data_IF_593112932483
#
_entry.id   IF_593112932483
#
_cell.length_a   1.000
_cell.length_b   1.000
_cell.length_c   1.000
_cell.angle_alpha   90.00
_cell.angle_beta   90.00
_cell.angle_gamma   90.00
#
_symmetry.space_group_name_H-M   'P 1'
#
loop_
_entity.id
_entity.type
_entity.pdbx_description
1 polymer ?
#
# COMPACT_ATOMS: atom_id res chain seq x y z
N UNK A 1 -41.42 -5.95 -27.79
CA UNK A 1 -40.78 -7.55 -27.74
C UNK A 1 -39.62 -7.74 -28.99
N UNK A 2 -38.96 -7.80 -27.20
CA UNK A 2 -37.55 -8.78 -28.71
C UNK A 2 -36.32 -8.54 -27.61
N UNK A 3 -36.35 -9.09 -26.53
CA UNK A 3 -35.13 -9.31 -25.94
C UNK A 3 -34.60 -10.37 -26.23
N UNK A 4 -32.81 -9.99 -26.46
CA UNK A 4 -32.27 -11.47 -25.76
C UNK A 4 -30.34 -10.72 -26.10
N UNK A 5 -30.21 -11.18 -24.66
CA UNK A 5 -28.83 -11.05 -24.41
C UNK A 5 -27.89 -12.35 -24.35
N UNK A 6 -27.01 -12.25 -25.12
CA UNK A 6 -25.93 -13.17 -24.93
C UNK A 6 -25.37 -13.34 -23.71
N UNK A 7 -25.49 -14.53 -22.91
CA UNK A 7 -24.38 -14.93 -21.63
C UNK A 7 -24.37 -16.73 -22.15
N UNK A 8 -23.25 -16.85 -21.86
CA UNK A 8 -22.34 -18.16 -22.18
C UNK A 8 -22.78 -19.04 -20.91
N UNK A 9 -23.17 -20.16 -20.73
CA UNK A 9 -23.05 -21.01 -19.68
C UNK A 9 -21.75 -22.02 -19.94
N UNK A 10 -21.61 -22.37 -18.46
CA UNK A 10 -20.41 -23.31 -18.32
C UNK A 10 -20.73 -24.81 -18.42
N UNK A 11 -20.19 -25.81 -18.63
CA UNK A 11 -19.45 -27.26 -17.88
C UNK A 11 -20.30 -28.30 -18.98
N UNK A 12 -19.79 -29.15 -19.23
CA UNK A 12 -19.85 -30.40 -19.25
C UNK A 12 -18.75 -31.22 -19.68
N UNK A 13 -18.94 -33.07 -19.12
CA UNK A 13 -18.71 -33.85 -17.94
C UNK A 13 -17.46 -34.48 -17.69
N UNK A 14 -16.68 -34.84 -16.36
CA UNK A 14 -16.28 -35.78 -16.17
C UNK A 14 -16.72 -36.99 -15.71
N UNK A 15 -16.71 -38.14 -17.07
CA UNK A 15 -17.07 -39.67 -16.77
C UNK A 15 -16.11 -40.85 -16.21
N UNK A 16 -16.20 -41.01 -15.07
CA UNK A 16 -15.59 -42.62 -14.43
C UNK A 16 -16.44 -43.38 -14.89
N UNK A 17 -15.85 -44.44 -16.05
CA UNK A 17 -16.31 -45.77 -15.88
C UNK A 17 -15.35 -46.80 -15.06
N UNK A 18 -15.96 -47.64 -13.84
CA UNK A 18 -15.05 -48.23 -13.59
C UNK A 18 -14.96 -49.80 -14.71
N UNK A 19 -13.77 -50.27 -14.66
CA UNK A 19 -13.34 -51.77 -15.06
C UNK A 19 -12.98 -52.85 -14.34
N UNK A 20 -13.83 -53.90 -13.68
CA UNK A 20 -13.22 -54.56 -12.77
C UNK A 20 -11.97 -55.21 -14.11
N UNK A 21 -10.45 -54.99 -13.67
CA UNK A 21 -9.75 -55.92 -14.74
C UNK A 21 -8.65 -57.02 -13.76
N UNK A 22 -9.04 -58.10 -14.72
CA UNK A 22 -8.48 -59.40 -14.02
C UNK A 22 -6.80 -59.11 -14.28
N UNK A 23 -6.36 -59.10 -12.94
CA UNK A 23 -4.52 -58.73 -13.31
C UNK A 23 -3.26 -59.72 -13.92
N UNK A 24 -4.10 -61.21 -13.62
CA UNK A 24 -3.61 -62.49 -14.19
C UNK A 24 -3.13 -62.54 -15.50
N UNK A 25 -4.34 -62.02 -16.35
CA UNK A 25 -4.24 -62.43 -17.96
C UNK A 25 -3.44 -61.52 -18.43
N UNK A 26 -2.89 -60.07 -17.71
CA UNK A 26 -2.76 -58.97 -18.48
C UNK A 26 -0.89 -59.19 -18.66
N UNK A 27 -0.36 -58.73 -20.03
CA UNK A 27 1.11 -58.51 -20.53
C UNK A 27 1.93 -58.18 -19.32
N UNK A 28 2.71 -58.48 -19.24
CA UNK A 28 3.81 -57.53 -18.68
C UNK A 28 4.13 -55.80 -18.57
N UNK A 29 4.10 -55.25 -20.05
CA UNK A 29 3.80 -54.32 -20.39
C UNK A 29 2.48 -53.26 -20.08
N UNK A 30 1.23 -54.12 -20.44
CA UNK A 30 0.15 -53.67 -19.44
C UNK A 30 -0.06 -53.35 -17.93
N UNK A 31 0.31 -54.02 -17.19
CA UNK A 31 0.57 -54.22 -15.74
C UNK A 31 1.66 -53.15 -15.38
N UNK A 32 2.77 -52.75 -16.44
CA UNK A 32 3.59 -51.83 -15.97
C UNK A 32 3.18 -50.66 -16.62
N UNK A 33 1.94 -50.24 -17.27
CA UNK A 33 1.55 -48.96 -17.70
C UNK A 33 0.43 -48.81 -16.77
N UNK A 34 -0.26 -49.90 -16.07
CA UNK A 34 -1.43 -49.25 -15.03
C UNK A 34 -0.24 -49.19 -13.32
N UNK A 35 0.74 -49.79 -13.51
CA UNK A 35 1.55 -49.03 -12.64
C UNK A 35 2.23 -47.82 -12.79
N UNK A 36 2.19 -47.39 -13.50
CA UNK A 36 2.93 -46.04 -13.79
C UNK A 36 1.51 -44.66 -13.65
N UNK A 37 0.26 -45.50 -13.95
CA UNK A 37 -0.95 -44.78 -13.61
C UNK A 37 -1.43 -44.74 -12.10
N UNK A 38 -0.84 -46.03 -11.37
CA UNK A 38 -1.19 -45.86 -10.47
C UNK A 38 0.23 -45.44 -8.98
N UNK A 39 1.18 -44.53 -10.03
CA UNK A 39 1.97 -44.31 -9.18
C UNK A 39 3.36 -44.80 -8.61
N UNK A 40 3.30 -46.98 -8.69
CA UNK A 40 3.80 -47.03 -8.08
C UNK A 40 5.49 -46.99 -7.89
N UNK A 41 6.00 -47.29 -7.09
CA UNK A 41 7.51 -46.85 -6.82
C UNK A 41 8.06 -48.08 -7.14
N UNK A 42 9.60 -47.78 -7.71
CA UNK A 42 10.67 -49.18 -8.36
C UNK A 42 9.91 -50.16 -8.91
N UNK A 43 8.93 -49.69 -9.80
CA UNK A 43 7.96 -50.78 -10.88
C UNK A 43 9.13 -50.89 -12.15
N UNK A 44 10.09 -50.35 -12.47
CA UNK A 44 10.75 -50.69 -13.19
C UNK A 44 11.57 -51.69 -13.25
N UNK A 45 12.12 -51.94 -12.31
CA UNK A 45 12.91 -53.31 -11.54
C UNK A 45 12.21 -54.10 -11.07
N UNK A 46 11.03 -54.50 -12.00
CA UNK A 46 10.01 -55.70 -10.95
C UNK A 46 9.91 -56.46 -11.99
N UNK A 47 10.02 -57.89 -11.86
CA UNK A 47 9.50 -59.04 -12.40
C UNK A 47 7.69 -58.93 -12.61
N UNK A 48 7.30 -59.87 -13.83
CA UNK A 48 5.76 -59.88 -14.11
C UNK A 48 5.11 -60.12 -12.79
N UNK A 49 5.49 -61.28 -12.17
CA UNK A 49 4.60 -61.03 -10.57
C UNK A 49 4.89 -60.39 -10.12
N UNK A 50 6.18 -59.69 -9.76
CA UNK A 50 5.99 -59.12 -8.51
C UNK A 50 5.36 -57.85 -9.04
N UNK A 51 4.89 -57.26 -9.87
CA UNK A 51 4.10 -56.32 -10.69
C UNK A 51 2.60 -56.55 -10.09
N UNK A 52 2.35 -57.80 -10.37
CA UNK A 52 0.93 -58.43 -10.00
C UNK A 52 0.77 -58.04 -8.97
N UNK A 53 1.60 -58.82 -8.01
CA UNK A 53 1.47 -58.71 -6.55
C UNK A 53 1.61 -57.44 -6.15
N UNK A 54 2.28 -56.02 -6.66
CA UNK A 54 2.31 -54.97 -5.56
C UNK A 54 1.07 -54.32 -6.39
N UNK A 55 0.41 -54.23 -7.54
CA UNK A 55 -0.61 -54.03 -7.93
C UNK A 55 -1.65 -54.42 -7.35
N UNK A 56 -2.26 -55.56 -7.22
CA UNK A 56 -3.28 -56.11 -6.12
C UNK A 56 -3.40 -56.00 -4.63
N UNK A 57 -1.91 -55.70 -4.27
CA UNK A 57 -1.52 -54.99 -3.05
C UNK A 57 -1.97 -53.42 -2.93
N UNK A 58 -1.94 -52.68 -3.46
CA UNK A 58 -2.04 -51.52 -3.83
C UNK A 58 -3.30 -51.33 -3.95
N UNK A 59 -3.94 -52.08 -4.51
CA UNK A 59 -6.24 -52.21 -4.98
C UNK A 59 -6.56 -52.56 -4.02
N UNK A 60 -6.19 -53.63 -3.16
CA UNK A 60 -6.20 -53.73 -1.94
C UNK A 60 -6.51 -52.29 -0.77
N UNK A 61 -5.28 -51.93 -0.79
CA UNK A 61 -4.90 -50.49 0.26
C UNK A 61 -5.81 -50.16 0.09
N UNK A 62 -6.20 -49.43 -1.38
CA UNK A 62 -6.92 -48.15 -1.37
C UNK A 62 -8.58 -49.12 -1.29
N UNK A 63 -8.90 -49.79 -0.82
CA UNK A 63 -9.95 -50.62 -0.49
C UNK A 63 -10.44 -50.43 0.99
N UNK A 64 -9.66 -50.07 1.79
CA UNK A 64 -9.76 -49.85 3.15
C UNK A 64 -10.12 -48.28 3.67
N UNK A 65 -9.94 -47.04 3.06
CA UNK A 65 -9.91 -46.02 3.27
C UNK A 65 -11.42 -45.45 3.08
N UNK A 66 -12.39 -46.60 3.36
CA UNK A 66 -13.85 -46.02 3.69
C UNK A 66 -14.02 -46.00 5.47
N UNK A 67 -13.47 -45.02 6.07
CA UNK A 67 -13.86 -44.70 8.08
C UNK A 67 -13.01 -45.13 8.64
N UNK A 68 -12.17 -44.91 9.58
CA UNK A 68 -12.22 -44.79 10.68
C UNK A 68 -10.95 -45.85 11.28
N UNK A 69 -10.17 -45.08 11.38
CA UNK A 69 -8.89 -45.33 12.97
C UNK A 69 -8.99 -43.61 13.26
N UNK A 70 -9.28 -43.92 14.71
CA UNK A 70 -9.33 -42.87 15.79
C UNK A 70 -7.67 -42.49 16.16
N UNK A 71 -7.29 -40.96 15.42
CA UNK A 71 -5.72 -41.07 16.18
C UNK A 71 -6.77 -39.72 17.29
N UNK A 72 -5.48 -40.18 18.19
CA UNK A 72 -5.90 -39.26 19.75
C UNK A 72 -5.73 -38.12 18.85
N UNK A 73 -7.00 -36.76 19.24
CA UNK A 73 -6.77 -35.53 19.43
C UNK A 73 -6.00 -35.01 19.89
N UNK A 74 -4.34 -34.75 19.52
CA UNK A 74 -3.68 -33.59 19.51
C UNK A 74 -4.36 -32.54 19.51
N UNK A 75 -4.69 -31.26 20.61
CA UNK A 75 -5.77 -30.18 19.82
C UNK A 75 -4.49 -29.78 18.76
N UNK A 76 -4.99 -29.55 17.73
CA UNK A 76 -3.76 -28.92 16.78
C UNK A 76 -3.57 -27.63 17.22
N UNK A 77 -2.31 -27.19 17.19
CA UNK A 77 -2.00 -25.91 17.58
C UNK A 77 -2.79 -24.69 16.36
N UNK A 78 -3.86 -24.40 17.62
CA UNK A 78 -4.80 -23.55 17.20
C UNK A 78 -4.02 -22.13 16.39
N UNK A 79 -3.70 -22.23 15.24
CA UNK A 79 -3.28 -21.43 14.16
C UNK A 79 -3.70 -20.31 14.60
N UNK A 80 -2.90 -19.53 15.45
CA UNK A 80 -3.19 -17.94 15.97
C UNK A 80 -4.16 -17.36 15.16
N UNK A 81 -5.30 -17.29 15.21
CA UNK A 81 -6.61 -16.25 14.73
C UNK A 81 -5.91 -15.36 14.25
N UNK A 82 -5.65 -14.90 13.13
CA UNK A 82 -5.67 -14.48 12.09
C UNK A 82 -6.01 -12.97 12.69
N UNK A 83 -5.60 -12.02 13.54
CA UNK A 83 -6.23 -11.18 14.22
C UNK A 83 -6.26 -10.09 13.18
N UNK A 84 -7.27 -9.82 12.71
CA UNK A 84 -7.19 -9.06 11.62
C UNK A 84 -7.20 -7.58 12.57
N UNK A 85 -6.27 -6.49 12.08
CA UNK A 85 -6.36 -5.39 12.70
C UNK A 85 -7.94 -4.82 13.08
N UNK A 86 -8.54 -4.65 14.44
CA UNK A 86 -9.84 -3.89 14.32
C UNK A 86 -10.32 -3.37 13.62
N UNK A 87 -11.65 -3.06 13.25
CA UNK A 87 -12.16 -2.51 11.60
C UNK A 87 -12.33 -1.43 12.60
N UNK A 88 -11.43 -0.07 12.55
CA UNK A 88 -11.87 1.40 12.31
C UNK A 88 -12.56 2.05 11.70
N UNK A 89 -13.70 1.87 11.49
CA UNK A 89 -14.14 2.70 10.10
C UNK A 89 -14.09 4.18 10.61
N UNK A 90 -13.63 5.09 9.86
CA UNK A 90 -13.74 6.69 9.69
C UNK A 90 -14.92 7.26 9.95
N UNK A 91 -14.97 7.62 10.78
CA UNK A 91 -16.23 8.51 11.19
C UNK A 91 -16.68 9.68 9.91
N UNK A 92 -17.86 9.69 9.83
CA UNK A 92 -18.24 10.97 9.10
C UNK A 92 -18.13 11.90 9.63
N UNK A 93 -17.84 12.24 10.72
CA UNK A 93 -17.44 13.56 11.35
C UNK A 93 -16.82 13.31 12.44
N UNK A 94 -16.11 14.36 13.21
CA UNK A 94 -15.14 14.47 14.41
C UNK A 94 -15.80 14.86 15.21
N UNK A 95 -17.25 15.57 15.21
CA UNK A 95 -17.54 16.48 16.10
C UNK A 95 -16.71 17.86 17.15
N UNK A 96 -15.52 17.86 16.13
CA UNK A 96 -14.87 18.72 16.90
C UNK A 96 -14.46 19.84 16.04
N UNK A 97 -14.66 21.01 16.42
CA UNK A 97 -14.62 22.95 15.50
C UNK A 97 -13.16 23.18 15.29
N UNK A 98 -13.09 23.06 13.88
CA UNK A 98 -11.95 23.04 13.18
C UNK A 98 -12.29 23.66 12.21
N UNK A 99 -11.03 24.41 11.69
CA UNK A 99 -10.99 25.36 10.66
C UNK A 99 -9.55 25.27 9.97
N UNK A 100 -9.28 24.78 9.03
CA UNK A 100 -8.05 24.32 8.26
C UNK A 100 -8.15 25.45 6.84
N UNK A 101 -6.53 26.62 6.84
CA UNK A 101 -6.70 26.45 5.72
C UNK A 101 -5.45 26.54 5.06
N UNK A 102 -5.71 26.31 3.82
CA UNK A 102 -4.13 25.63 2.76
C UNK A 102 -3.56 26.21 1.56
N UNK A 103 -2.68 26.49 1.90
CA UNK A 103 -2.27 27.66 0.19
C UNK A 103 -2.42 26.90 -0.82
N UNK A 104 -2.79 27.02 -2.11
CA UNK A 104 -2.73 26.01 -3.02
C UNK A 104 -1.35 26.66 -4.28
N UNK A 105 -2.17 27.95 -4.63
CA UNK A 105 -1.06 28.66 -5.61
C UNK A 105 -1.43 30.39 -4.67
N UNK A 106 -0.51 31.43 -5.20
CA UNK A 106 -0.57 32.59 -5.02
C UNK A 106 -2.05 33.24 -4.74
N UNK A 107 -2.47 32.68 -5.66
CA UNK A 107 -4.11 33.31 -5.94
C UNK A 107 -5.29 32.07 -5.80
N UNK A 108 -4.73 30.98 -4.83
CA UNK A 108 -6.01 29.92 -4.56
C UNK A 108 -5.99 29.50 -3.11
N UNK A 109 -6.64 29.51 -1.90
CA UNK A 109 -6.41 28.95 -1.31
C UNK A 109 -7.95 28.06 -0.43
N UNK A 110 -7.44 26.57 -0.27
CA UNK A 110 -8.70 25.94 0.02
C UNK A 110 -8.95 25.87 1.64
N UNK A 111 -9.90 25.58 2.17
CA UNK A 111 -10.34 25.79 3.42
C UNK A 111 -11.24 24.85 3.71
N UNK A 112 -11.13 24.23 4.69
CA UNK A 112 -12.33 23.03 5.45
C UNK A 112 -12.62 23.39 7.18
N UNK A 113 -13.76 22.73 7.30
CA UNK A 113 -13.75 23.56 8.48
C UNK A 113 -15.40 22.52 9.10
N UNK A 114 -14.83 22.35 10.00
CA UNK A 114 -16.46 21.64 10.67
C UNK A 114 -16.62 22.33 12.21
N UNK A 115 -17.65 22.39 12.78
CA UNK A 115 -18.33 23.07 13.75
C UNK A 115 -19.59 21.78 14.33
N UNK A 116 -18.73 21.57 15.37
CA UNK A 116 -19.63 20.71 16.50
C UNK A 116 -20.71 20.79 16.86
N UNK A 117 -21.71 20.08 16.85
CA UNK A 117 -23.31 20.16 17.30
C UNK A 117 -23.30 20.69 18.42
N UNK A 118 -22.28 19.98 19.72
CA UNK A 118 -22.65 20.77 21.33
C UNK A 118 -22.81 22.35 21.19
N UNK A 119 -21.08 22.54 19.90
CA UNK A 119 -20.82 24.57 20.05
C UNK A 119 -22.05 25.03 19.70
N UNK A 120 -22.75 24.66 18.32
CA UNK A 120 -23.99 24.89 17.90
C UNK A 120 -24.89 25.35 18.58
N UNK A 121 -25.46 23.89 20.21
CA UNK A 121 -26.63 23.75 20.32
C UNK A 121 -26.22 24.80 21.97
N UNK A 122 -25.08 25.30 22.36
CA UNK A 122 -24.85 26.20 23.76
C UNK A 122 -24.92 27.59 22.81
N UNK A 123 -24.72 27.50 21.49
CA UNK A 123 -24.45 29.23 21.17
C UNK A 123 -26.14 29.63 21.29
N UNK A 124 -27.03 28.49 20.63
CA UNK A 124 -28.56 28.59 20.54
C UNK A 124 -29.29 29.15 21.64
N UNK A 125 -28.87 28.46 22.54
CA UNK A 125 -29.05 28.50 24.25
C UNK A 125 -28.73 29.90 24.72
N UNK A 126 -27.64 30.16 24.84
CA UNK A 126 -26.83 31.59 24.83
C UNK A 126 -27.39 33.10 24.32
N UNK A 127 -28.03 32.60 23.07
CA UNK A 127 -27.89 34.07 22.16
C UNK A 127 -29.63 33.94 21.96
N UNK A 128 -30.11 32.97 22.19
CA UNK A 128 -31.77 32.42 21.95
C UNK A 128 -32.38 32.74 21.17
N UNK A 129 -31.43 32.01 20.04
CA UNK A 129 -31.73 32.05 18.74
C UNK A 129 -31.47 30.57 18.10
N UNK A 130 -32.58 30.58 17.38
CA UNK A 130 -32.87 29.52 16.66
C UNK A 130 -32.33 29.26 15.19
N UNK A 131 -32.49 30.36 14.67
CA UNK A 131 -31.85 30.41 12.95
C UNK A 131 -30.29 30.90 13.29
N UNK A 132 -29.45 30.71 13.02
CA UNK A 132 -28.07 30.35 13.08
C UNK A 132 -27.55 30.46 11.41
N UNK A 133 -26.87 31.46 11.51
CA UNK A 133 -26.11 31.12 9.84
C UNK A 133 -24.35 30.92 10.04
N UNK A 134 -23.69 30.25 9.10
CA UNK A 134 -22.37 29.75 9.21
C UNK A 134 -21.77 31.21 8.08
N UNK A 135 -20.78 31.84 9.10
CA UNK A 135 -20.03 31.88 7.69
C UNK A 135 -18.44 31.91 8.46
N UNK A 136 -18.01 31.83 6.66
CA UNK A 136 -16.28 31.54 6.98
C UNK A 136 -15.93 32.60 6.10
N UNK A 137 -14.81 33.16 7.13
CA UNK A 137 -13.85 34.52 6.10
C UNK A 137 -12.69 34.03 6.47
N UNK A 138 -11.73 34.92 5.54
CA UNK A 138 -10.69 34.99 5.42
C UNK A 138 -9.89 36.08 5.55
N UNK A 139 -8.89 36.05 6.78
CA UNK A 139 -8.44 37.39 7.20
C UNK A 139 -6.67 37.71 6.37
N UNK A 140 -6.79 38.65 5.81
CA UNK A 140 -4.89 38.85 5.79
C UNK A 140 -4.42 39.92 6.62
N UNK A 141 -2.92 39.69 7.01
CA UNK A 141 -2.59 40.80 7.71
C UNK A 141 -0.63 40.61 8.04
N UNK A 142 0.11 41.14 8.95
CA UNK A 142 1.02 41.40 9.52
C UNK A 142 0.85 40.09 10.54
N UNK A 143 2.08 39.16 11.27
CA UNK A 143 1.70 38.31 12.76
C UNK A 143 1.44 39.27 13.86
N UNK A 144 1.38 40.73 13.41
CA UNK A 144 1.04 41.27 15.03
C UNK A 144 0.05 42.19 14.71
N UNK A 145 -0.80 41.90 14.13
CA UNK A 145 -2.01 43.28 14.08
C UNK A 145 -3.09 42.10 13.39
N UNK A 146 -4.37 42.84 14.35
CA UNK A 146 -5.83 42.68 13.89
C UNK A 146 -5.51 42.47 12.29
N UNK A 147 -6.33 41.10 11.21
CA UNK A 147 -6.12 41.29 10.27
C UNK A 147 -7.23 41.91 9.15
N UNK A 148 -6.67 42.85 8.17
CA UNK A 148 -7.99 43.29 7.48
C UNK A 148 -8.92 42.02 6.75
N UNK A 149 -10.14 41.91 7.19
CA UNK A 149 -10.96 40.75 6.07
C UNK A 149 -10.98 41.09 4.62
N UNK A 150 -10.35 39.88 4.17
CA UNK A 150 -10.27 39.47 2.87
C UNK A 150 -11.28 38.63 1.93
N UNK A 151 -11.95 38.28 2.57
CA UNK A 151 -13.08 37.56 2.01
C UNK A 151 -14.16 36.94 2.85
N UNK A 152 -15.37 36.83 3.25
CA UNK A 152 -16.34 36.26 3.45
C UNK A 152 -17.58 35.45 2.42
N UNK A 153 -17.64 34.35 3.26
CA UNK A 153 -18.94 33.84 2.43
C UNK A 153 -20.07 32.96 3.66
N UNK A 154 -21.15 32.72 2.95
CA UNK A 154 -22.17 32.42 3.69
C UNK A 154 -21.79 30.57 3.51
N UNK A 155 -22.24 30.06 4.47
CA UNK A 155 -22.12 27.95 4.03
C UNK A 155 -22.67 27.25 5.09
N UNK A 156 -22.63 26.02 4.76
CA UNK A 156 -23.22 25.34 5.93
C UNK A 156 -22.08 24.94 7.20
N UNK A 157 -23.02 24.19 8.29
CA UNK A 157 -22.26 23.75 9.29
C UNK A 157 -20.84 22.91 9.15
N UNK A 158 -20.60 22.34 8.55
CA UNK A 158 -19.27 21.59 7.64
C UNK A 158 -19.12 21.52 6.40
N UNK A 159 -17.47 21.27 5.80
CA UNK A 159 -17.50 21.22 4.36
C UNK A 159 -15.94 21.86 4.08
N UNK A 160 -16.37 21.94 2.83
CA UNK A 160 -14.65 22.96 1.68
C UNK A 160 -15.07 23.81 1.10
N UNK A 161 -14.10 24.76 0.97
CA UNK A 161 -14.19 25.86 0.33
C UNK A 161 -12.87 26.04 -0.72
N UNK A 162 -12.43 26.75 -1.93
CA UNK A 162 -11.95 27.70 -2.18
C UNK A 162 -12.14 28.64 -2.56
N UNK A 163 -11.09 29.58 -2.23
CA UNK A 163 -11.26 31.21 -2.32
C UNK A 163 -10.11 31.39 -3.60
N UNK A 164 -10.88 32.49 -4.22
CA UNK A 164 -9.32 33.13 -5.46
C UNK A 164 -8.96 34.33 -5.00
N UNK A 165 -8.11 34.32 -3.79
CA UNK A 165 -7.62 35.47 -3.63
C UNK A 165 -6.55 35.79 -3.96
N UNK A 166 -6.14 36.90 -4.57
CA UNK A 166 -4.72 37.05 -5.38
C UNK A 166 -3.98 38.08 -3.61
N UNK A 167 -2.71 36.84 -3.03
CA UNK A 167 -2.46 37.38 -1.94
C UNK A 167 -1.06 36.62 -1.72
N UNK A 168 -0.06 36.45 -2.76
CA UNK A 168 1.37 36.64 -2.79
C UNK A 168 2.07 36.86 -1.21
N UNK A 169 3.16 36.40 -1.34
CA UNK A 169 3.54 36.48 -0.20
C UNK A 169 3.09 37.32 1.27
N UNK A 170 1.35 37.19 1.32
CA UNK A 170 0.75 37.82 3.13
C UNK A 170 0.65 36.33 3.44
N UNK A 171 0.49 36.84 5.07
CA UNK A 171 0.09 36.51 6.24
C UNK A 171 -1.30 35.96 5.92
N UNK A 172 -2.18 34.66 5.68
CA UNK A 172 -3.34 34.92 5.50
C UNK A 172 -4.31 33.61 6.56
N UNK A 173 -5.38 33.94 7.17
CA UNK A 173 -5.91 32.78 8.24
C UNK A 173 -7.51 32.52 7.63
N UNK A 174 -7.85 31.40 8.04
CA UNK A 174 -9.65 31.29 8.03
C UNK A 174 -10.04 31.25 9.63
N UNK A 175 -11.86 31.64 8.96
CA UNK A 175 -12.02 31.92 10.68
C UNK A 175 -13.56 31.46 10.57
N UNK A 176 -13.89 30.57 11.00
CA UNK A 176 -15.33 30.05 10.65
C UNK A 176 -16.11 30.67 12.03
N UNK A 177 -17.12 31.10 11.98
CA UNK A 177 -17.85 31.88 12.88
C UNK A 177 -20.01 31.86 12.81
N UNK A 178 -20.38 32.00 13.66
CA UNK A 178 -22.00 31.53 14.13
C UNK A 178 -22.59 33.05 13.54
N UNK A 179 -23.38 33.74 13.15
CA UNK A 179 -23.79 34.59 12.82
C UNK A 179 -25.34 34.74 13.35
N UNK A 180 -26.06 35.49 14.72
CA UNK A 180 -27.32 35.44 15.14
C UNK A 180 -28.21 36.02 13.82
N UNK A 181 -29.55 36.13 14.35
CA UNK A 181 -30.37 36.39 13.83
C UNK A 181 -30.49 38.01 13.90
N UNK A 182 -30.05 38.57 14.63
CA UNK A 182 -29.62 39.87 14.62
C UNK A 182 -28.37 40.79 14.08
N UNK A 183 -27.72 39.65 13.42
CA UNK A 183 -26.17 40.20 12.78
C UNK A 183 -25.36 39.98 13.14
N UNK A 184 -24.94 39.73 14.41
CA UNK A 184 -23.92 39.73 15.20
C UNK A 184 -23.13 38.74 15.02
N UNK A 185 -21.96 38.99 14.49
CA UNK A 185 -20.96 37.60 14.28
C UNK A 185 -19.89 37.34 15.22
N UNK A 186 -20.19 35.99 15.91
CA UNK A 186 -19.04 35.15 16.88
C UNK A 186 -18.09 34.46 15.77
N UNK A 187 -17.08 34.31 16.13
CA UNK A 187 -16.01 33.77 15.78
C UNK A 187 -15.89 32.03 16.99
N UNK A 188 -16.07 30.95 16.08
CA UNK A 188 -16.05 29.85 16.52
C UNK A 188 -14.59 29.00 16.93
N UNK A 189 -13.93 28.95 15.78
CA UNK A 189 -12.31 28.02 15.15
C UNK A 189 -11.78 29.02 14.14
N UNK A 190 -10.73 29.12 14.17
CA UNK A 190 -9.72 29.83 13.28
C UNK A 190 -8.71 28.82 13.00
N UNK A 191 -8.18 29.11 11.45
CA UNK A 191 -6.81 27.89 11.51
C UNK A 191 -5.66 28.62 11.87
N UNK A 192 -4.39 28.20 11.78
CA UNK A 192 -3.33 28.55 12.13
C UNK A 192 -3.08 29.81 10.82
N UNK A 193 -1.97 30.61 11.58
CA UNK A 193 -1.85 31.92 10.33
C UNK A 193 -0.60 30.93 9.27
N UNK A 194 -0.85 31.13 8.16
CA UNK A 194 -0.12 30.73 7.08
C UNK A 194 0.34 31.69 5.79
N UNK A 195 1.35 31.52 5.80
CA UNK A 195 2.49 32.54 4.57
C UNK A 195 2.15 31.51 2.86
N UNK A 196 1.30 33.01 2.38
CA UNK A 196 0.82 32.41 0.99
C UNK A 196 2.71 32.27 0.00
N UNK A 197 2.22 31.40 -0.97
CA UNK A 197 3.37 31.40 -1.93
C UNK A 197 3.69 32.70 -2.55
N UNK A 198 4.81 32.57 -2.86
CA UNK A 198 5.52 33.89 -3.56
C UNK A 198 4.86 33.96 -5.24
N UNK A 199 4.51 34.84 -6.04
CA UNK A 199 4.31 34.51 -7.53
C UNK A 199 5.38 35.00 -8.05
N UNK A 200 6.91 35.35 -7.58
CA UNK A 200 7.96 36.03 -8.11
C UNK A 200 8.72 34.43 -8.01
N UNK A 201 9.93 34.77 -9.04
CA UNK A 201 10.44 33.21 -9.12
C UNK A 201 11.70 33.57 -8.16
N UNK A 202 12.28 32.90 -7.45
CA UNK A 202 13.38 33.26 -6.28
C UNK A 202 14.52 33.87 -7.46
N UNK A 203 14.95 34.72 -6.66
CA UNK A 203 16.00 35.62 -6.33
C UNK A 203 17.34 35.05 -6.30
N UNK A 204 17.18 34.23 -5.44
CA UNK A 204 17.93 33.21 -4.87
C UNK A 204 18.79 31.66 -5.61
N UNK A 205 19.58 31.86 -6.60
CA UNK A 205 20.28 31.05 -7.04
C UNK A 205 20.98 30.09 -6.36
N UNK A 206 20.12 28.83 -6.42
CA UNK A 206 21.00 27.98 -5.25
C UNK A 206 22.09 27.64 -5.01
N UNK A 207 21.83 28.41 -3.30
CA UNK A 207 22.61 28.05 -2.33
C UNK A 207 22.45 26.70 -1.74
N UNK A 208 21.59 26.06 -2.17
CA UNK A 208 21.02 24.52 -1.61
C UNK A 208 21.85 23.86 -2.86
N UNK A 209 23.16 23.04 -3.02
CA UNK A 209 24.11 22.53 -3.17
C UNK A 209 23.12 21.40 -2.98
N UNK A 210 22.35 20.86 -3.84
CA UNK A 210 21.58 19.39 -3.97
C UNK A 210 22.81 18.36 -3.63
N UNK A 211 23.51 18.13 -2.62
CA UNK A 211 24.72 17.36 -2.69
C UNK A 211 25.94 17.38 -3.62
N UNK A 212 26.85 18.16 -3.03
CA UNK A 212 28.32 17.96 -4.20
C UNK A 212 28.25 16.41 -4.24
N UNK A 213 27.58 15.55 -5.14
CA UNK A 213 28.06 14.26 -5.43
C UNK A 213 29.25 13.78 -5.82
N UNK A 214 30.85 14.67 -5.54
CA UNK A 214 31.74 14.89 -5.72
C UNK A 214 33.02 14.10 -5.02
N UNK A 215 33.24 14.78 -4.00
CA UNK A 215 34.02 14.95 -3.09
C UNK A 215 33.89 13.54 -2.25
N UNK A 216 32.86 12.71 -1.63
CA UNK A 216 32.85 11.72 -0.82
C UNK A 216 32.83 10.91 -1.65
N UNK A 217 32.39 11.16 -3.00
CA UNK A 217 32.23 9.58 -3.69
C UNK A 217 33.39 8.81 -4.16
N UNK A 218 34.44 9.71 -4.66
CA UNK A 218 35.45 9.12 -4.91
C UNK A 218 35.99 8.26 -3.92
N UNK A 219 35.91 8.91 -2.50
CA UNK A 219 36.33 8.06 -1.45
C UNK A 219 35.62 6.62 -1.31
N UNK A 220 34.30 7.00 -1.51
CA UNK A 220 33.57 6.10 -1.43
C UNK A 220 33.86 4.45 -2.37
N UNK A 221 34.71 4.86 -3.72
CA UNK A 221 34.67 3.84 -5.03
C UNK A 221 36.02 3.92 -4.68
N UNK A 222 37.27 4.74 -4.14
CA UNK A 222 38.63 4.07 -3.60
C UNK A 222 38.45 3.12 -2.89
N UNK A 223 37.39 3.10 -2.08
CA UNK A 223 37.31 1.80 -0.81
C UNK A 223 36.44 0.69 -1.43
N UNK A 224 35.79 0.77 -2.57
CA UNK A 224 35.31 0.25 -3.12
C UNK A 224 36.50 -0.88 -4.04
N UNK A 225 37.47 -0.49 -4.12
CA UNK A 225 38.79 -1.08 -5.29
C UNK A 225 38.89 -0.99 -6.38
N UNK A 226 38.33 0.45 -7.11
CA UNK A 226 37.90 1.00 -8.35
C UNK A 226 39.04 2.48 -8.25
N UNK A 227 40.62 2.04 -8.89
CA UNK A 227 41.54 2.99 -8.64
C UNK A 227 41.64 3.73 -9.74
N UNK A 228 40.89 3.73 -10.81
CA UNK A 228 41.44 5.04 -12.28
C UNK A 228 39.94 4.98 -12.38
N UNK A 229 39.49 5.80 -11.59
CA UNK A 229 38.15 7.01 -12.07
C UNK A 229 38.97 7.98 -13.07
N UNK A 230 38.51 7.89 -14.68
CA UNK A 230 39.05 8.77 -15.39
C UNK A 230 38.21 10.16 -15.21
N UNK A 231 38.84 10.98 -14.87
CA UNK A 231 38.68 12.59 -14.70
C UNK A 231 37.32 12.94 -15.64
N UNK A 232 37.41 12.68 -16.92
CA UNK A 232 36.49 13.16 -18.16
C UNK A 232 35.09 12.78 -17.99
N UNK A 233 34.55 11.43 -17.11
CA UNK A 233 33.79 11.03 -17.55
C UNK A 233 32.48 11.49 -16.57
N UNK A 234 31.63 12.22 -16.79
CA UNK A 234 30.56 12.54 -15.39
C UNK A 234 29.55 11.05 -15.97
N UNK A 235 29.23 10.37 -15.21
CA UNK A 235 28.04 9.67 -15.35
C UNK A 235 28.13 8.71 -14.24
N UNK A 236 27.22 8.25 -13.19
CA UNK A 236 27.06 7.50 -12.43
C UNK A 236 26.90 5.88 -12.95
N UNK A 237 26.20 6.05 -14.21
CA UNK A 237 25.88 4.68 -14.69
C UNK A 237 27.31 3.96 -15.19
N UNK A 238 28.29 4.54 -15.74
CA UNK A 238 29.78 4.20 -16.02
C UNK A 238 30.83 3.58 -15.15
N UNK A 239 30.22 4.05 -13.86
CA UNK A 239 30.79 4.11 -12.62
C UNK A 239 30.32 2.78 -11.88
N UNK A 240 29.23 2.51 -11.88
CA UNK A 240 28.46 1.79 -11.62
C UNK A 240 29.05 0.34 -12.07
N UNK A 241 29.26 0.46 -13.72
CA UNK A 241 29.44 -0.75 -14.65
C UNK A 241 30.56 -1.46 -13.95
N UNK A 242 31.57 -0.60 -13.84
CA UNK A 242 33.27 -0.43 -13.62
C UNK A 242 33.22 -1.21 -11.97
N UNK A 243 32.20 -0.96 -11.17
CA UNK A 243 32.27 -1.30 -9.61
C UNK A 243 31.95 -2.80 -9.75
N UNK A 244 30.67 -2.84 -10.37
CA UNK A 244 30.32 -4.17 -10.68
C UNK A 244 31.30 -5.41 -11.28
N UNK A 245 31.96 -4.41 -12.55
CA UNK A 245 32.77 -5.72 -12.90
C UNK A 245 34.17 -5.80 -12.05
N UNK A 246 34.38 -5.28 -11.41
CA UNK A 246 35.39 -5.34 -10.05
C UNK A 246 35.00 -6.18 -9.48
N UNK A 247 33.61 -6.32 -8.60
CA UNK A 247 33.15 -7.17 -8.08
C UNK A 247 33.01 -8.63 -8.35
N UNK A 248 32.69 -8.49 -9.68
CA UNK A 248 32.67 -9.92 -10.73
C UNK A 248 34.40 -10.64 -10.63
N UNK A 249 34.78 -9.85 -11.04
CA UNK A 249 36.28 -9.85 -11.27
C UNK A 249 36.77 -10.83 -9.86
N UNK A 250 36.66 -10.19 -8.73
CA UNK A 250 37.13 -10.81 -7.29
C UNK A 250 36.40 -11.64 -6.65
N UNK A 251 34.92 -11.47 -7.29
CA UNK A 251 34.09 -13.04 -6.85
C UNK A 251 34.61 -14.01 -7.52
N UNK A 252 34.50 -13.91 -8.58
CA UNK A 252 35.29 -14.84 -9.20
C UNK A 252 36.62 -15.91 -9.06
N UNK A 253 37.06 -15.04 -8.46
CA UNK A 253 38.38 -15.27 -7.79
C UNK A 253 38.49 -16.19 -6.26
N UNK A 254 37.64 -15.94 -6.12
CA UNK A 254 37.01 -16.70 -3.96
C UNK A 254 36.62 -17.65 -4.18
N UNK A 255 37.19 -18.81 -5.40
CA UNK A 255 37.05 -20.09 -5.58
C UNK A 255 37.89 -21.14 -6.19
N UNK A 256 39.36 -21.10 -5.18
CA UNK A 256 40.30 -21.96 -5.26
C UNK A 256 40.56 -22.30 -3.75
N UNK A 257 40.36 -23.42 -3.39
CA UNK A 257 41.06 -24.67 -2.79
C UNK A 257 41.74 -23.57 -1.59
N UNK A 258 41.32 -24.36 -0.33
CA UNK A 258 42.06 -24.27 1.72
C UNK A 258 42.61 -25.90 1.01
N UNK A 259 44.12 -25.75 0.67
CA UNK A 259 44.91 -27.22 0.71
C UNK A 259 45.91 -27.07 2.12
N UNK A 260 45.01 -27.51 2.64
CA UNK A 260 46.21 -28.35 4.09
C UNK A 260 46.94 -29.47 3.97
N UNK A 261 48.15 -29.20 4.37
CA UNK A 261 49.32 -29.83 4.71
C UNK A 261 50.18 -29.62 5.40
N UNK A 262 50.68 -29.80 6.23
CA UNK A 262 51.36 -30.70 6.87
C UNK A 262 52.46 -31.14 7.06
N UNK A 263 53.39 -30.56 8.33
CA UNK A 263 54.49 -31.06 8.59
C UNK A 263 56.08 -30.34 8.10
#
# INVERSE_FOLDING_TARGET
MGESSGTVPRNLPVTGRRRNMNLSEMTKKELYRLAVELNLANRSKMTKEELEQALDKAMSDNKTHSSTEQHKVHPSPVLPEKISPPEYPIPDRYQIDTAVLLPVNPRKEYVYWEVADNTVNRFKVQHESPEISFVLKVFGGNETDSGEELASVRVGRYGNWFFDLYVPDKMIWAEIGLMDNKGNYFAVAHSRKVRMPSDKISEMIDEETWMTVGEKIEDIYRLSGVNELDSAVPGSVRIFQEVMRFLETNASSSGTTAKREGR
#
